data_IF_862181406467
#
_entry.id   IF_862181406467
#
_cell.length_a   1.000
_cell.length_b   1.000
_cell.length_c   1.000
_cell.angle_alpha   90.00
_cell.angle_beta   90.00
_cell.angle_gamma   90.00
#
_symmetry.space_group_name_H-M   'P 1'
#
loop_
_entity.id
_entity.type
_entity.pdbx_description
1 polymer ?
#
# COMPACT_ATOMS: atom_id res chain seq x y z
N UNK A 1 -23.04 8.87 -4.36
CA UNK A 1 -22.69 7.93 -4.70
C UNK A 1 -21.26 7.87 -4.29
N UNK A 2 -20.83 6.89 -3.09
CA UNK A 2 -19.42 6.79 -2.79
C UNK A 2 -18.13 6.07 -4.03
N UNK A 3 -17.59 6.85 -4.17
CA UNK A 3 -16.35 6.22 -4.57
C UNK A 3 -15.20 5.49 -3.78
N UNK A 4 -14.51 4.23 -4.14
CA UNK A 4 -13.58 3.39 -3.41
C UNK A 4 -11.72 3.95 -4.10
N UNK A 5 -11.59 5.07 -2.79
CA UNK A 5 -9.85 4.86 -3.58
C UNK A 5 -9.04 3.85 -2.63
N UNK A 6 -7.93 3.10 -3.38
CA UNK A 6 -7.35 2.55 -2.85
C UNK A 6 -6.02 2.70 -3.05
N UNK A 7 -4.74 2.43 -1.39
CA UNK A 7 -3.96 2.31 -1.71
C UNK A 7 -3.64 0.96 -2.90
N UNK A 8 -2.35 0.85 -3.07
CA UNK A 8 -1.84 -0.51 -3.66
C UNK A 8 -0.91 -1.19 -3.08
N UNK A 9 -0.13 -1.04 -2.23
CA UNK A 9 0.90 -1.50 -1.49
C UNK A 9 0.10 -2.40 0.38
N UNK A 10 0.28 -3.62 0.29
CA UNK A 10 -0.45 -4.12 1.70
C UNK A 10 -1.79 -4.03 1.95
N UNK A 11 -2.34 -3.07 1.01
CA UNK A 11 -3.64 -3.34 0.83
C UNK A 11 -4.34 -4.41 -0.75
N UNK A 12 -3.93 -3.93 -1.84
CA UNK A 12 -4.73 -4.80 -2.91
C UNK A 12 -3.91 -6.13 -3.18
N UNK A 13 -2.65 -6.27 -2.49
CA UNK A 13 -2.06 -7.06 -2.28
C UNK A 13 -1.19 -7.58 -0.98
N UNK A 14 -0.84 -8.68 -0.67
CA UNK A 14 0.37 -9.00 0.32
C UNK A 14 1.61 -8.76 -0.38
N UNK A 15 2.25 -7.86 0.43
CA UNK A 15 3.34 -6.91 0.31
C UNK A 15 4.66 -8.48 0.81
N UNK A 16 4.17 -8.84 1.64
CA UNK A 16 5.19 -9.62 2.67
C UNK A 16 5.35 -10.91 1.64
N UNK A 17 4.61 -11.17 0.63
CA UNK A 17 5.02 -12.31 -0.26
C UNK A 17 6.13 -12.01 -1.24
N UNK A 18 6.30 -11.12 -1.81
CA UNK A 18 7.96 -11.10 -2.66
C UNK A 18 9.11 -10.74 -1.74
N UNK A 19 8.40 -10.15 -0.59
CA UNK A 19 9.48 -9.81 0.58
C UNK A 19 9.98 -11.08 1.25
N UNK A 20 9.24 -12.51 1.31
CA UNK A 20 9.64 -13.53 2.11
C UNK A 20 10.09 -14.62 0.77
N UNK A 21 10.09 -14.21 -0.33
CA UNK A 21 10.02 -15.02 -1.66
C UNK A 21 11.70 -14.80 -2.38
N UNK A 22 12.05 -13.64 -1.74
CA UNK A 22 13.31 -12.78 -2.06
C UNK A 22 14.19 -12.88 -1.45
N UNK A 23 13.69 -12.89 0.36
CA UNK A 23 14.89 -13.73 1.25
C UNK A 23 14.69 -15.40 1.06
N UNK A 24 13.88 -16.21 0.78
CA UNK A 24 14.24 -17.58 0.99
C UNK A 24 14.88 -18.45 -0.25
N UNK A 25 14.08 -17.65 -1.04
CA UNK A 25 14.47 -18.32 -2.67
C UNK A 25 15.44 -17.94 -3.42
N UNK A 26 16.03 -16.45 -3.23
CA UNK A 26 17.19 -16.17 -3.77
C UNK A 26 18.36 -15.68 -2.63
N UNK A 27 18.47 -15.12 -1.98
CA UNK A 27 18.97 -15.18 -1.05
C UNK A 27 19.91 -16.33 -0.21
N UNK A 28 18.61 -17.22 0.44
CA UNK A 28 18.87 -18.36 0.94
C UNK A 28 18.79 -18.05 2.16
N UNK A 29 18.24 -16.93 3.06
CA UNK A 29 17.63 -16.64 4.32
C UNK A 29 16.85 -17.12 4.63
N UNK A 30 16.04 -18.23 5.35
CA UNK A 30 15.39 -18.88 5.72
C UNK A 30 14.90 -18.11 6.63
N UNK A 31 13.73 -17.34 7.12
CA UNK A 31 13.01 -16.85 8.23
C UNK A 31 12.19 -17.61 9.26
N UNK A 32 12.31 -17.67 10.36
CA UNK A 32 11.90 -18.44 11.28
C UNK A 32 9.98 -17.61 11.56
N UNK A 33 9.89 -16.22 11.34
CA UNK A 33 8.72 -15.76 11.33
C UNK A 33 8.80 -14.46 10.36
N UNK A 34 8.05 -14.63 9.08
CA UNK A 34 8.34 -14.15 7.95
C UNK A 34 7.59 -12.49 8.30
N UNK A 35 6.19 -13.04 9.21
CA UNK A 35 5.63 -11.92 9.23
C UNK A 35 5.94 -10.50 10.50
N UNK A 36 7.17 -11.09 11.07
CA UNK A 36 7.77 -10.34 12.57
C UNK A 36 9.02 -9.78 11.59
N UNK A 37 9.67 -10.27 10.97
CA UNK A 37 11.01 -10.02 9.72
C UNK A 37 10.36 -9.19 8.87
N UNK A 38 9.23 -9.18 8.33
CA UNK A 38 8.67 -8.52 6.87
C UNK A 38 8.21 -7.08 7.86
N UNK A 39 7.53 -6.70 9.52
CA UNK A 39 7.12 -6.12 10.13
C UNK A 39 8.71 -5.17 10.33
N UNK A 40 9.62 -5.69 10.99
CA UNK A 40 10.92 -4.84 10.74
C UNK A 40 11.49 -4.31 9.90
N UNK A 41 11.41 -4.99 8.60
CA UNK A 41 11.52 -4.38 7.01
C UNK A 41 10.96 -2.99 6.85
N UNK A 42 9.30 -3.28 6.99
CA UNK A 42 8.70 -1.89 7.11
C UNK A 42 8.62 -0.76 7.80
N UNK A 43 9.18 -1.59 9.19
CA UNK A 43 9.68 -0.03 10.57
C UNK A 43 10.91 0.57 9.67
N UNK A 44 12.08 -0.43 9.33
CA UNK A 44 13.25 0.35 8.82
C UNK A 44 13.17 0.79 7.49
N UNK A 45 12.29 0.86 6.71
CA UNK A 45 11.60 1.60 5.41
C UNK A 45 11.17 2.57 5.56
N UNK A 46 10.36 3.07 6.78
CA UNK A 46 9.37 3.84 7.06
C UNK A 46 10.99 5.09 7.60
N UNK A 47 11.68 4.54 8.56
CA UNK A 47 12.71 5.51 9.21
C UNK A 47 13.57 6.00 7.86
N UNK A 48 14.36 5.46 6.85
CA UNK A 48 15.47 5.44 5.54
C UNK A 48 14.51 6.26 4.86
N UNK A 49 12.88 5.99 4.85
CA UNK A 49 12.47 6.69 3.63
C UNK A 49 12.20 8.31 3.41
N UNK A 50 12.12 9.00 5.01
CA UNK A 50 12.00 10.67 4.82
C UNK A 50 13.23 11.26 4.44
N UNK A 51 14.39 10.45 5.19
CA UNK A 51 15.97 10.79 4.69
C UNK A 51 16.32 10.83 3.38
N UNK A 52 15.82 9.73 2.67
CA UNK A 52 15.76 9.92 1.48
C UNK A 52 15.01 10.89 -0.05
N UNK A 53 13.97 11.08 0.76
CA UNK A 53 12.92 12.18 0.31
C UNK A 53 13.78 13.40 0.83
N UNK A 54 14.24 13.81 1.82
CA UNK A 54 15.19 15.02 1.68
C UNK A 54 16.60 15.14 0.91
N UNK A 55 16.96 14.03 0.63
CA UNK A 55 18.09 14.13 -0.05
C UNK A 55 19.44 13.48 0.32
N UNK A 56 18.65 13.32 1.67
CA UNK A 56 20.15 13.09 3.30
C UNK A 56 20.99 11.95 2.85
N UNK A 57 20.29 11.15 1.98
CA UNK A 57 20.47 9.51 1.48
C UNK A 57 20.40 9.30 -0.08
N UNK A 58 20.53 8.16 -0.33
CA UNK A 58 20.75 7.66 -1.83
C UNK A 58 19.72 6.69 -1.66
N UNK A 59 18.81 6.62 -2.70
CA UNK A 59 17.65 5.48 -2.59
C UNK A 59 18.12 4.34 -2.49
N UNK A 60 19.33 4.00 -3.10
CA UNK A 60 20.41 2.89 -2.97
C UNK A 60 20.42 2.49 -1.75
N UNK A 61 21.71 3.72 -1.08
CA UNK A 61 22.14 3.26 0.53
C UNK A 61 20.43 3.53 1.66
N UNK A 62 19.38 3.78 1.42
CA UNK A 62 18.62 3.59 1.97
C UNK A 62 17.80 1.94 1.57
N UNK A 63 17.91 1.60 0.00
CA UNK A 63 17.93 0.16 0.11
C UNK A 63 18.61 -0.89 0.74
N UNK A 64 19.84 -0.63 1.10
CA UNK A 64 20.58 -1.54 1.70
C UNK A 64 20.11 -1.08 3.00
N UNK A 65 20.52 0.00 3.78
CA UNK A 65 20.32 0.03 5.42
C UNK A 65 19.03 -0.44 5.82
N UNK A 66 18.02 -0.26 5.17
CA UNK A 66 17.12 -0.99 5.81
C UNK A 66 16.79 -2.69 5.61
N UNK A 67 17.09 -2.98 4.72
CA UNK A 67 17.46 -4.67 4.84
C UNK A 67 18.27 -4.65 5.46
N UNK A 68 19.79 -4.63 5.74
CA UNK A 68 20.56 -5.12 6.65
C UNK A 68 20.18 -5.08 7.88
N UNK A 69 19.50 -3.57 8.72
CA UNK A 69 18.95 -3.60 9.60
C UNK A 69 17.78 -4.14 9.90
N UNK A 70 16.88 -4.27 9.38
CA UNK A 70 15.86 -5.22 9.87
C UNK A 70 15.89 -6.56 9.84
N UNK A 71 16.95 -7.31 9.15
CA UNK A 71 17.58 -8.57 9.26
C UNK A 71 18.27 -8.57 10.59
N UNK A 72 19.22 -7.70 11.24
CA UNK A 72 20.12 -7.62 12.22
C UNK A 72 18.99 -7.43 13.55
N UNK A 73 17.74 -6.88 13.15
CA UNK A 73 16.64 -7.05 14.53
C UNK A 73 16.57 -8.33 14.31
N UNK A 74 16.03 -9.42 13.44
CA UNK A 74 15.75 -10.89 13.27
C UNK A 74 16.47 -11.19 14.01
N UNK A 75 17.90 -10.58 14.35
CA UNK A 75 19.37 -11.76 14.54
C UNK A 75 19.99 -12.53 13.39
N UNK A 76 19.77 -11.69 11.87
CA UNK A 76 20.33 -12.43 11.09
C UNK A 76 21.75 -11.42 10.45
N UNK A 77 22.86 -11.92 10.58
CA UNK A 77 23.56 -11.17 10.07
C UNK A 77 23.42 -11.04 8.43
N UNK A 78 23.34 -9.79 7.70
CA UNK A 78 23.20 -9.88 6.01
C UNK A 78 24.38 -8.38 5.77
N UNK A 79 25.05 -8.25 4.81
CA UNK A 79 25.85 -7.48 4.06
C UNK A 79 25.21 -6.65 3.17
N UNK A 80 26.18 -5.93 2.65
CA UNK A 80 25.86 -5.44 1.49
C UNK A 80 25.50 -5.54 0.28
N UNK A 81 26.36 -6.77 -0.16
CA UNK A 81 26.29 -7.42 -0.89
C UNK A 81 24.73 -8.74 -1.71
N UNK A 82 24.21 -9.08 -0.26
CA UNK A 82 23.60 -9.73 0.25
C UNK A 82 21.97 -9.04 -0.21
N UNK A 83 22.06 -7.57 0.40
CA UNK A 83 20.93 -6.76 0.73
C UNK A 83 20.64 -6.45 -0.81
N UNK A 84 21.42 -5.76 -1.64
CA UNK A 84 21.74 -6.01 -3.26
C UNK A 84 20.75 -6.72 -4.06
N UNK A 85 21.53 -7.91 -3.52
CA UNK A 85 20.87 -9.12 -4.38
C UNK A 85 19.27 -9.72 -3.74
N UNK A 86 18.89 -9.43 -2.63
CA UNK A 86 17.79 -8.94 -2.15
C UNK A 86 17.09 -8.34 -3.11
N UNK A 87 17.01 -7.17 -2.66
CA UNK A 87 16.60 -5.76 -3.71
C UNK A 87 16.33 -6.01 -4.82
N UNK A 88 17.34 -6.69 -5.87
CA UNK A 88 16.92 -7.02 -7.10
C UNK A 88 15.73 -7.87 -7.22
N UNK A 89 15.92 -9.14 -6.21
CA UNK A 89 14.61 -10.20 -6.10
C UNK A 89 13.88 -9.70 -5.75
N UNK A 90 13.63 -8.55 -4.33
CA UNK A 90 12.63 -8.48 -4.32
C UNK A 90 11.23 -7.79 -5.69
N UNK A 91 12.19 -6.94 -6.15
CA UNK A 91 11.94 -6.50 -7.38
C UNK A 91 11.19 -6.92 -8.26
N UNK A 92 11.83 -7.60 -8.32
CA UNK A 92 11.36 -9.10 -9.78
C UNK A 92 10.66 -9.94 -9.06
N UNK A 93 10.36 -10.31 -7.91
CA UNK A 93 9.24 -10.77 -7.17
C UNK A 93 7.72 -9.39 -7.38
N UNK A 94 8.24 -8.07 -7.34
CA UNK A 94 6.78 -7.26 -7.13
C UNK A 94 6.43 -7.09 -8.42
N UNK A 95 7.23 -7.80 -9.53
CA UNK A 95 6.55 -7.79 -10.80
C UNK A 95 5.51 -8.52 -11.15
N UNK A 96 5.80 -9.91 -10.40
CA UNK A 96 4.63 -10.81 -10.45
C UNK A 96 3.62 -11.20 -9.35
N UNK A 97 3.23 -10.28 -8.86
CA UNK A 97 2.19 -10.01 -7.76
C UNK A 97 1.29 -10.38 -8.49
N UNK A 98 0.00 -10.62 -7.46
CA UNK A 98 -1.10 -10.98 -8.01
C UNK A 98 -2.20 -11.16 -7.10
N UNK A 99 -3.40 -10.28 -6.90
CA UNK A 99 -4.42 -10.34 -6.16
C UNK A 99 -5.06 -11.76 -6.35
N UNK A 100 -5.15 -11.79 -4.57
CA UNK A 100 -6.06 -13.28 -4.27
C UNK A 100 -7.82 -12.93 -4.85
N UNK A 101 -7.91 -14.27 -5.18
CA UNK A 101 -9.20 -14.59 -5.35
C UNK A 101 -10.78 -13.72 -5.11
N UNK A 102 -10.34 -13.09 -3.20
CA UNK A 102 -11.20 -12.41 -2.90
C UNK A 102 -10.93 -10.98 -3.29
N UNK A 103 -10.17 -10.42 -3.54
CA UNK A 103 -9.78 -9.24 -4.11
C UNK A 103 -10.50 -8.67 -5.50
N UNK A 104 -9.89 -9.82 -6.35
CA UNK A 104 -10.60 -9.77 -7.47
C UNK A 104 -11.95 -9.84 -7.66
N UNK A 105 -12.90 -10.56 -7.02
CA UNK A 105 -13.90 -10.94 -6.55
C UNK A 105 -14.74 -9.46 -6.13
N UNK A 106 -13.99 -8.67 -5.34
CA UNK A 106 -14.42 -7.31 -4.51
C UNK A 106 -14.47 -6.24 -5.75
N UNK A 107 -13.31 -6.03 -6.21
CA UNK A 107 -12.77 -4.97 -7.54
C UNK A 107 -14.29 -5.82 -8.37
N UNK A 108 -14.68 -7.02 -8.81
CA UNK A 108 -15.61 -7.12 -9.91
C UNK A 108 -16.93 -6.68 -9.43
N UNK A 109 -17.07 -6.99 -8.24
CA UNK A 109 -18.55 -6.85 -7.67
C UNK A 109 -18.52 -5.04 -7.44
N UNK A 110 -17.58 -4.67 -7.14
CA UNK A 110 -17.40 -2.71 -7.11
C UNK A 110 -17.92 -2.43 -8.53
N UNK A 111 -17.08 -3.01 -9.86
CA UNK A 111 -16.94 -2.63 -10.44
C UNK A 111 -18.80 -3.29 -11.37
N UNK A 112 -19.28 -4.05 -11.02
CA UNK A 112 -20.41 -4.42 -11.55
C UNK A 112 -22.14 -3.35 -11.07
N UNK A 113 -21.32 -3.08 -9.70
CA UNK A 113 -22.31 -1.79 -8.88
C UNK A 113 -22.14 -1.06 -9.65
N UNK A 114 -21.36 -0.19 -10.95
CA UNK A 114 -21.12 0.78 -11.23
C UNK A 114 -20.28 2.14 -9.91
N UNK A 115 -20.04 0.88 -9.09
CA UNK A 115 -18.78 1.91 -7.75
C UNK A 115 -17.54 2.43 -8.72
N UNK A 116 -17.26 4.04 -8.84
CA UNK A 116 -16.06 4.81 -9.56
C UNK A 116 -15.02 4.32 -8.36
N UNK A 117 -14.53 4.09 -9.05
CA UNK A 117 -12.40 3.52 -8.21
C UNK A 117 -11.75 3.96 -9.34
N UNK A 118 -10.25 4.61 -7.96
CA UNK A 118 -9.37 4.90 -8.04
C UNK A 118 -8.31 3.99 -7.51
N UNK A 119 -7.03 4.53 -7.61
CA UNK A 119 -6.26 4.50 -6.63
C UNK A 119 -4.80 5.68 -6.52
N UNK A 120 -4.48 5.43 -5.03
CA UNK A 120 -3.87 6.85 -4.69
C UNK A 120 -2.29 5.80 -4.05
N UNK A 121 -1.37 5.38 -4.58
CA UNK A 121 -0.11 5.63 -4.46
C UNK A 121 1.38 5.97 -4.12
N UNK A 122 2.29 5.84 -2.80
CA UNK A 122 3.05 6.50 -2.95
C UNK A 122 4.51 5.78 -3.46
N UNK A 123 5.31 6.42 -4.27
CA UNK A 123 6.08 5.63 -4.53
C UNK A 123 7.11 6.12 -6.39
N UNK A 124 7.92 5.84 -6.83
CA UNK A 124 8.23 5.98 -8.09
C UNK A 124 7.51 5.27 -9.09
N UNK A 125 7.34 6.27 -10.21
CA UNK A 125 5.55 6.08 -11.24
C UNK A 125 6.21 5.10 -12.03
N UNK A 126 7.12 4.26 -12.67
CA UNK A 126 7.80 3.60 -12.97
C UNK A 126 7.95 2.41 -12.00
N UNK A 127 7.60 2.08 -10.70
CA UNK A 127 7.60 1.27 -10.08
C UNK A 127 6.25 0.60 -9.98
N UNK A 128 5.41 1.78 -9.48
CA UNK A 128 4.19 1.82 -9.36
C UNK A 128 3.06 1.10 -10.59
N UNK A 129 3.47 1.83 -11.40
CA UNK A 129 2.88 1.56 -12.86
C UNK A 129 3.20 0.17 -13.19
N UNK A 130 4.02 -0.36 -12.90
CA UNK A 130 5.01 -2.14 -13.22
C UNK A 130 3.75 -3.04 -12.56
N UNK A 131 3.43 -2.46 -11.10
CA UNK A 131 2.43 -3.28 -10.09
C UNK A 131 1.40 -3.19 -10.53
N UNK A 132 0.84 -2.08 -10.88
CA UNK A 132 -0.29 -1.91 -11.20
C UNK A 132 -0.90 -2.64 -12.35
N UNK A 133 0.12 -2.71 -13.34
CA UNK A 133 0.44 -3.94 -14.40
C UNK A 133 0.31 -5.39 -14.42
N UNK A 134 1.17 -5.63 -12.92
CA UNK A 134 1.22 -6.67 -12.76
C UNK A 134 0.03 -7.43 -12.05
N UNK A 135 -0.86 -6.87 -11.23
CA UNK A 135 -1.92 -6.62 -10.36
C UNK A 135 -3.17 -6.79 -11.78
N UNK A 136 -2.70 -6.51 -12.81
CA UNK A 136 -4.10 -6.40 -13.95
C UNK A 136 -5.19 -5.42 -13.71
N UNK A 137 -5.01 -4.10 -12.73
CA UNK A 137 -6.20 -3.34 -12.01
C UNK A 137 -6.75 -2.60 -13.43
N UNK A 138 -6.37 -2.69 -14.73
CA UNK A 138 -6.66 -1.96 -15.40
C UNK A 138 -8.07 -2.68 -16.15
N UNK A 139 -8.52 -3.62 -15.57
CA UNK A 139 -9.13 -4.69 -15.60
C UNK A 139 -10.39 -4.09 -14.68
N UNK A 140 -10.52 -3.49 -13.81
CA UNK A 140 -11.65 -2.99 -12.78
C UNK A 140 -11.48 -1.33 -12.90
N UNK A 141 -10.17 -0.45 -12.88
CA UNK A 141 -10.00 0.65 -12.59
C UNK A 141 -9.58 1.86 -14.07
N UNK A 142 -10.23 2.52 -14.26
CA UNK A 142 -9.64 3.22 -15.30
C UNK A 142 -8.10 3.78 -15.01
N UNK A 143 -7.13 4.14 -15.99
CA UNK A 143 -5.96 4.48 -15.94
C UNK A 143 -5.28 6.11 -15.18
N UNK A 144 -6.43 6.85 -15.96
CA UNK A 144 -6.88 7.99 -15.34
C UNK A 144 -7.25 8.53 -14.01
N UNK A 145 -7.92 7.41 -13.58
CA UNK A 145 -8.16 7.12 -11.86
C UNK A 145 -6.75 6.80 -10.85
N UNK A 146 -5.96 6.66 -11.98
CA UNK A 146 -4.61 5.99 -10.63
C UNK A 146 -3.96 7.69 -10.34
N UNK A 147 -3.58 7.61 -9.42
CA UNK A 147 -2.67 8.95 -8.84
C UNK A 147 -1.02 8.19 -8.41
N UNK A 148 0.23 8.45 -8.86
CA UNK A 148 1.16 7.85 -8.44
C UNK A 148 1.74 9.39 -7.51
N UNK A 149 2.41 9.14 -6.94
CA UNK A 149 2.97 10.64 -6.00
C UNK A 149 4.43 10.87 -7.17
N UNK A 150 4.96 10.04 -7.41
CA UNK A 150 6.21 9.64 -8.30
C UNK A 150 5.97 10.87 -9.54
N UNK A 151 4.67 10.82 -10.00
CA UNK A 151 4.17 11.63 -11.24
C UNK A 151 3.53 12.62 -10.66
N UNK A 152 3.04 13.10 -9.45
CA UNK A 152 2.73 14.15 -9.43
C UNK A 152 2.76 15.24 -9.02
N UNK A 153 4.23 14.64 -8.05
CA UNK A 153 5.30 15.40 -6.99
C UNK A 153 4.90 15.75 -5.65
N UNK A 154 3.67 15.21 -5.31
CA UNK A 154 2.66 15.24 -4.18
C UNK A 154 2.27 14.04 -3.54
N UNK A 155 2.92 13.65 -2.42
CA UNK A 155 2.63 12.27 -1.45
C UNK A 155 1.56 12.11 -0.50
N UNK A 156 0.83 11.10 -0.48
CA UNK A 156 -0.02 11.00 1.44
C UNK A 156 1.20 11.05 2.57
N UNK A 157 0.86 11.44 3.47
CA UNK A 157 -0.88 11.93 3.55
C UNK A 157 -0.82 13.50 3.51
N UNK A 158 0.08 14.28 2.63
CA UNK A 158 -0.39 15.39 1.98
C UNK A 158 -1.66 15.95 1.04
N UNK A 159 -2.70 16.55 1.98
CA UNK A 159 -4.34 16.85 1.31
C UNK A 159 -3.71 16.89 -0.12
N UNK A 160 -2.71 17.23 -0.85
CA UNK A 160 -2.71 17.98 -2.34
C UNK A 160 -3.01 16.53 -3.24
N UNK A 161 -2.51 14.92 -2.96
CA UNK A 161 -2.70 13.97 -3.83
C UNK A 161 -3.95 13.53 -3.85
N UNK A 162 -4.93 13.62 -2.62
CA UNK A 162 -6.22 13.35 -2.53
C UNK A 162 -7.15 14.50 -3.18
N UNK A 163 -6.74 15.66 -3.37
CA UNK A 163 -7.57 17.02 -4.40
C UNK A 163 -7.21 16.64 -5.77
N UNK A 164 -5.94 15.89 -6.17
CA UNK A 164 -5.38 15.27 -7.78
C UNK A 164 -6.68 14.08 -7.79
N UNK A 165 -6.94 13.39 -7.09
CA UNK A 165 -7.93 12.20 -7.28
C UNK A 165 -9.04 12.87 -7.09
N UNK A 166 -9.57 13.83 -6.59
CA UNK A 166 -11.39 14.28 -6.71
C UNK A 166 -11.19 14.99 -7.67
N UNK A 167 -10.20 15.81 -8.63
CA UNK A 167 -10.02 16.67 -9.95
C UNK A 167 -10.36 15.76 -10.71
N UNK A 168 -9.41 14.44 -10.76
CA UNK A 168 -9.46 13.93 -11.47
C UNK A 168 -10.57 12.71 -12.19
N UNK A 169 -10.90 12.29 -11.26
CA UNK A 169 -12.05 11.44 -10.45
C UNK A 169 -13.75 12.62 -10.66
N UNK A 170 -13.34 13.61 -10.72
CA UNK A 170 -14.60 14.84 -10.66
C UNK A 170 -15.54 14.34 -9.71
N UNK A 171 -15.15 14.29 -8.52
CA UNK A 171 -15.45 13.83 -6.89
C UNK A 171 -15.42 14.78 -5.94
N UNK A 172 -16.46 14.70 -5.11
CA UNK A 172 -16.55 15.85 -3.51
C UNK A 172 -15.75 14.82 -2.78
N UNK A 173 -14.96 15.48 -2.14
CA UNK A 173 -14.46 14.99 -0.75
C UNK A 173 -15.39 14.02 -0.02
N UNK A 174 -16.46 14.46 0.21
CA UNK A 174 -17.76 13.56 0.59
C UNK A 174 -17.93 12.35 0.06
N UNK A 175 -17.77 12.28 -1.35
CA UNK A 175 -17.80 11.14 -2.08
C UNK A 175 -17.13 10.02 -1.83
N UNK A 176 -15.92 10.75 -1.35
CA UNK A 176 -14.16 9.73 -1.54
C UNK A 176 -14.69 8.49 -0.12
N UNK A 177 -14.13 7.36 -0.51
CA UNK A 177 -13.68 6.82 0.54
C UNK A 177 -12.17 6.20 0.46
N UNK A 178 -11.10 6.31 1.07
CA UNK A 178 -9.76 6.13 0.74
C UNK A 178 -9.75 4.69 2.02
N UNK A 179 -9.07 3.34 1.21
CA UNK A 179 -8.99 2.29 1.64
C UNK A 179 -7.28 1.94 1.55
N UNK A 180 -6.95 1.95 2.75
CA UNK A 180 -5.57 1.68 2.78
C UNK A 180 -5.04 1.28 4.19
N UNK A 181 -3.80 0.79 4.29
CA UNK A 181 -2.81 -0.28 5.13
C UNK A 181 -2.25 0.52 5.90
N UNK A 182 -1.76 1.96 5.89
CA UNK A 182 -0.78 2.62 6.81
C UNK A 182 -1.93 3.96 7.01
N UNK A 183 -2.13 4.18 8.33
CA UNK A 183 -2.91 4.67 9.71
C UNK A 183 -2.92 6.22 8.97
N UNK A 184 -1.52 6.40 8.73
CA UNK A 184 -0.70 8.13 8.88
C UNK A 184 -0.93 8.21 7.43
N UNK A 185 -0.41 7.80 6.58
CA UNK A 185 -0.65 8.16 4.79
C UNK A 185 -1.74 8.19 4.48
N UNK A 186 -2.87 6.82 4.87
CA UNK A 186 -4.10 6.92 3.69
C UNK A 186 -5.10 7.61 4.58
N UNK A 187 -5.24 7.06 5.83
CA UNK A 187 -6.45 7.12 6.53
C UNK A 187 -6.31 8.81 7.02
N UNK A 188 -5.13 8.80 8.09
CA UNK A 188 -5.30 10.24 8.81
C UNK A 188 -5.33 11.86 7.22
N UNK A 189 -4.57 11.07 6.09
CA UNK A 189 -4.20 11.93 5.24
C UNK A 189 -5.94 12.25 4.64
N UNK A 190 -6.66 11.26 4.59
CA UNK A 190 -7.91 11.26 3.65
C UNK A 190 -8.55 11.91 4.56
N UNK A 191 -8.83 11.80 5.71
CA UNK A 191 -9.66 12.60 6.97
C UNK A 191 -9.45 13.76 7.11
N UNK A 192 -8.12 14.36 6.80
CA UNK A 192 -7.54 15.98 7.02
C UNK A 192 -8.27 16.58 5.04
N UNK A 193 -8.32 16.06 4.36
CA UNK A 193 -8.93 16.38 2.71
C UNK A 193 -10.32 15.96 2.98
N UNK A 194 -11.13 15.57 3.95
CA UNK A 194 -12.13 15.63 4.09
C UNK A 194 -13.33 14.01 3.55
N UNK A 195 -12.22 13.27 3.50
CA UNK A 195 -12.90 11.95 3.22
C UNK A 195 -12.92 10.88 4.13
N UNK A 196 -13.62 9.88 4.10
CA UNK A 196 -13.69 8.83 5.01
C UNK A 196 -12.21 7.97 4.80
N UNK A 197 -12.16 7.47 5.77
CA UNK A 197 -11.26 6.43 6.02
C UNK A 197 -11.65 5.11 6.07
N UNK A 198 -11.18 3.96 5.43
CA UNK A 198 -11.52 2.36 5.85
C UNK A 198 -10.10 1.85 5.73
N UNK A 199 -9.30 1.78 7.15
CA UNK A 199 -8.43 1.16 7.73
C UNK A 199 -8.09 -0.59 7.32
N UNK A 200 -7.52 -0.62 6.43
CA UNK A 200 -6.99 -2.38 6.02
C UNK A 200 -6.14 -2.81 7.09
N UNK A 201 -5.66 -2.86 8.25
CA UNK A 201 -4.96 -2.88 9.31
C UNK A 201 -4.53 -4.90 9.34
N UNK A 202 -4.15 -5.21 8.13
CA UNK A 202 -3.64 -6.60 7.51
C UNK A 202 -3.11 -6.87 8.52
N UNK A 203 -1.88 -6.11 9.40
CA UNK A 203 -0.49 -6.52 10.13
C UNK A 203 -1.00 -6.27 11.41
N UNK A 204 -2.36 -5.70 11.83
CA UNK A 204 -2.76 -5.43 13.10
C UNK A 204 -1.58 -4.79 14.05
N UNK A 205 -1.63 -3.62 13.29
CA UNK A 205 -0.55 -2.53 14.16
C UNK A 205 -1.42 -1.85 15.03
N UNK A 206 -1.21 -1.49 16.24
CA UNK A 206 -2.01 -1.02 17.14
C UNK A 206 -2.25 0.99 17.41
N UNK A 207 -3.20 0.97 17.30
CA UNK A 207 -3.89 2.14 16.96
C UNK A 207 -3.08 3.30 17.73
N UNK A 208 -2.47 4.74 16.88
CA UNK A 208 -2.27 5.48 16.96
C UNK A 208 -2.43 6.21 18.02
N UNK A 209 -2.06 6.99 18.92
CA UNK A 209 -2.49 7.88 19.90
C UNK A 209 -3.42 9.25 19.20
N UNK A 210 -4.51 8.76 19.84
CA UNK A 210 -5.27 10.12 19.24
C UNK A 210 -6.26 9.47 17.98
N UNK A 211 -6.17 8.51 17.46
CA UNK A 211 -6.95 7.84 16.64
C UNK A 211 -8.09 7.88 16.75
N UNK A 212 -9.23 7.98 15.75
CA UNK A 212 -10.31 8.22 15.38
C UNK A 212 -10.78 6.86 15.63
N UNK A 213 -12.13 6.64 16.63
CA UNK A 213 -13.09 5.56 16.74
C UNK A 213 -14.23 5.37 15.91
N UNK A 214 -14.58 6.21 14.67
CA UNK A 214 -14.97 6.25 13.93
C UNK A 214 -15.02 5.99 12.79
N UNK A 215 -13.49 5.33 12.47
CA UNK A 215 -13.18 4.77 11.67
C UNK A 215 -13.86 3.32 11.54
N UNK A 216 -13.71 2.78 10.18
CA UNK A 216 -13.91 1.61 10.04
C UNK A 216 -12.31 0.61 9.87
N UNK A 217 -12.58 -0.46 10.61
CA UNK A 217 -10.97 -0.87 10.75
C UNK A 217 -11.53 -2.74 10.16
N UNK A 218 -10.55 -2.70 9.74
CA UNK A 218 -10.67 -4.34 9.08
C UNK A 218 -9.62 -4.92 9.35
N UNK A 219 -9.06 -6.39 9.58
CA UNK A 219 -8.11 -6.45 9.73
C UNK A 219 -7.88 -7.97 8.87
N UNK A 220 -8.91 -8.67 7.77
CA UNK A 220 -8.71 -9.76 7.14
C UNK A 220 -9.37 -9.02 5.42
N UNK A 221 -9.22 -9.77 4.33
CA UNK A 221 -10.00 -9.21 3.26
C UNK A 221 -11.47 -9.64 3.44
N UNK A 222 -11.76 -10.67 4.20
CA UNK A 222 -13.37 -10.91 4.59
C UNK A 222 -14.04 -10.03 4.73
N UNK A 223 -13.29 -9.15 6.17
CA UNK A 223 -13.58 -8.12 6.83
C UNK A 223 -14.07 -6.96 6.12
N UNK A 224 -12.97 -6.64 4.93
CA UNK A 224 -13.17 -5.93 3.88
C UNK A 224 -13.92 -5.53 3.16
N UNK A 225 -14.24 -7.25 2.36
CA UNK A 225 -15.31 -7.55 1.32
C UNK A 225 -16.31 -7.22 2.32
N UNK A 226 -16.99 -7.32 3.31
CA UNK A 226 -17.88 -7.46 3.72
C UNK A 226 -18.33 -5.94 4.54
N UNK A 227 -17.19 -5.23 4.99
CA UNK A 227 -17.51 -4.03 5.14
C UNK A 227 -17.58 -3.13 3.64
N UNK A 228 -17.05 -2.73 2.66
CA UNK A 228 -17.54 -2.37 1.79
C UNK A 228 -19.03 -2.97 0.78
N UNK A 229 -19.24 -4.15 1.28
CA UNK A 229 -21.22 -4.49 0.32
C UNK A 229 -22.07 -3.66 1.19
N UNK A 230 -21.66 -3.74 2.45
CA UNK A 230 -22.68 -3.04 3.76
C UNK A 230 -22.71 -1.50 3.60
N UNK A 231 -21.36 -1.24 3.03
CA UNK A 231 -21.18 0.22 2.60
C UNK A 231 -22.17 0.99 1.53
N UNK A 232 -21.85 -0.14 0.73
CA UNK A 232 -22.73 0.22 -0.95
C UNK A 232 -24.35 0.05 -0.87
N UNK A 233 -24.49 -0.96 -0.24
CA UNK A 233 -26.12 -1.36 0.45
C UNK A 233 -26.87 0.14 1.16
N UNK A 234 -25.88 0.87 1.53
CA UNK A 234 -26.60 1.75 2.26
C UNK A 234 -26.79 3.10 1.68
N UNK A 235 -25.86 3.24 0.04
CA UNK A 235 -26.42 4.28 -0.42
C UNK A 235 -27.22 4.04 -1.80
N UNK A 236 -28.32 3.02 -1.71
CA UNK A 236 -28.97 3.35 -2.21
C UNK A 236 -30.37 3.56 -1.55
#
# INVERSE_FOLDING_TARGET
>A
MKALIWDLDDTLYDLMIPFRDACEGVIGIRLEDSEAAYKQFRFRGDEVFEASQRGEMSLYDSRILRFTRAMADCGIEAGGEQADRFQKAYEAAQGQIRLSERMKGLLAHCKAADVPMGVITNGPESHQKMKIHALGLESWIPEENVVISGAVGVMKPETGIFRIAETVMGLGPEDCIMVGDNYKSDICGAMEAGWQGSWFNRRKKPMPEGGSDALVIVETEEALEAAIRNCLQRSE
#
